data_IF_013916052327
#
_entry.id   IF_013916052327
#
_cell.length_a   1.000
_cell.length_b   1.000
_cell.length_c   1.000
_cell.angle_alpha   90.00
_cell.angle_beta   90.00
_cell.angle_gamma   90.00
#
_symmetry.space_group_name_H-M   'P 1'
#
loop_
_entity.id
_entity.type
_entity.pdbx_description
1 polymer ?
#
# COMPACT_ATOMS: atom_id res chain seq x y z
N UNK A 1 15.59 31.64 -8.44
CA UNK A 1 15.04 30.45 -8.38
C UNK A 1 15.20 29.87 -7.04
N UNK A 2 16.37 29.29 -6.54
CA UNK A 2 16.09 28.48 -5.48
C UNK A 2 15.62 29.43 -4.02
N UNK A 3 15.68 30.57 -4.00
CA UNK A 3 15.47 31.65 -3.15
C UNK A 3 13.08 31.43 -3.03
N UNK A 4 13.40 31.33 -4.41
CA UNK A 4 11.64 31.43 -3.98
C UNK A 4 10.99 29.92 -3.73
N UNK A 5 11.98 29.14 -4.45
CA UNK A 5 11.26 27.88 -3.95
C UNK A 5 11.17 27.34 -2.53
N UNK A 6 12.48 27.80 -1.84
CA UNK A 6 12.79 27.88 -1.03
C UNK A 6 11.75 28.63 0.09
N UNK A 7 10.99 29.76 -0.05
CA UNK A 7 10.33 30.85 0.35
C UNK A 7 8.72 29.99 0.37
N UNK A 8 8.58 29.28 -1.24
CA UNK A 8 7.05 28.45 -1.47
C UNK A 8 7.02 28.03 -0.02
N UNK A 9 8.11 27.12 -0.61
CA UNK A 9 8.30 25.63 0.52
C UNK A 9 8.25 26.04 2.15
N UNK A 10 8.28 26.91 2.96
CA UNK A 10 8.97 27.70 3.93
C UNK A 10 7.24 28.12 4.25
N UNK A 11 6.58 28.50 3.75
CA UNK A 11 5.19 28.99 3.65
C UNK A 11 3.95 27.87 3.69
N UNK A 12 4.23 26.84 2.47
CA UNK A 12 3.46 25.42 2.89
C UNK A 12 3.35 24.69 3.94
N UNK A 13 4.98 24.86 4.62
CA UNK A 13 5.31 23.97 5.91
C UNK A 13 5.01 24.51 7.01
N UNK A 14 4.25 25.98 7.06
CA UNK A 14 4.01 26.65 7.72
C UNK A 14 2.87 27.19 8.28
N UNK A 15 1.88 27.19 6.88
CA UNK A 15 0.78 27.22 7.15
C UNK A 15 -0.28 25.84 6.89
N UNK A 16 0.54 24.48 6.10
CA UNK A 16 -0.12 23.36 6.63
C UNK A 16 0.55 22.62 7.13
N UNK A 17 0.81 23.15 8.07
CA UNK A 17 1.38 22.26 9.03
C UNK A 17 0.71 21.61 10.07
N UNK A 18 -0.84 21.61 10.46
CA UNK A 18 -1.80 21.03 11.00
C UNK A 18 -2.06 19.75 10.25
N UNK A 19 -2.77 20.31 8.86
CA UNK A 19 -2.37 19.04 8.12
C UNK A 19 -1.78 17.92 7.66
N UNK A 20 -0.32 18.17 7.80
CA UNK A 20 1.20 17.17 7.71
C UNK A 20 0.69 16.76 8.80
N UNK A 21 0.47 16.93 9.94
CA UNK A 21 0.87 16.32 11.29
C UNK A 21 -0.50 15.40 11.70
N UNK A 22 -1.99 16.27 10.69
CA UNK A 22 -2.97 15.18 10.93
C UNK A 22 -2.67 13.80 10.10
N UNK A 23 -2.24 13.83 8.92
CA UNK A 23 -1.62 12.57 7.98
C UNK A 23 -0.46 11.90 8.81
N UNK A 24 0.66 12.93 9.44
CA UNK A 24 1.19 11.83 10.62
C UNK A 24 0.96 10.90 11.30
N UNK A 25 -0.22 11.58 11.87
CA UNK A 25 -0.28 10.75 13.57
C UNK A 25 -1.06 9.41 13.34
N UNK A 26 -2.01 9.23 12.04
CA UNK A 26 -2.62 8.06 12.19
C UNK A 26 -0.95 7.18 11.48
N UNK A 27 -0.56 7.47 10.31
CA UNK A 27 0.80 6.43 9.86
C UNK A 27 1.67 6.06 11.11
N UNK A 28 2.11 7.09 11.84
CA UNK A 28 2.70 6.83 13.13
C UNK A 28 2.33 6.23 13.68
N UNK A 29 1.02 5.82 14.48
CA UNK A 29 0.43 5.07 15.31
C UNK A 29 0.06 3.30 14.73
N UNK A 30 -0.06 3.53 13.23
CA UNK A 30 0.04 2.24 12.32
C UNK A 30 1.24 1.59 12.14
N UNK A 31 2.07 2.18 12.60
CA UNK A 31 3.62 1.63 11.94
C UNK A 31 3.81 1.52 13.38
N UNK A 32 4.15 2.81 14.42
CA UNK A 32 4.15 1.82 15.77
C UNK A 32 3.72 0.79 16.71
N UNK A 33 2.31 0.67 16.12
CA UNK A 33 1.27 -0.35 16.47
C UNK A 33 2.21 -1.79 16.12
N UNK A 34 2.13 -1.67 14.57
CA UNK A 34 3.02 -2.85 14.12
C UNK A 34 3.94 -3.17 14.12
N UNK A 35 4.50 -2.29 14.66
CA UNK A 35 6.13 -2.28 15.16
C UNK A 35 6.44 -3.36 16.43
N UNK A 36 5.50 -2.22 17.56
CA UNK A 36 5.56 -3.04 18.83
C UNK A 36 5.03 -4.70 18.92
N UNK A 37 3.42 -5.08 17.94
CA UNK A 37 3.48 -6.09 17.52
C UNK A 37 3.91 -6.62 17.15
N UNK A 38 4.89 -7.01 16.09
CA UNK A 38 5.27 -7.74 15.68
C UNK A 38 7.31 -7.87 16.86
N UNK A 39 7.73 -7.01 17.06
CA UNK A 39 9.34 -6.87 18.68
C UNK A 39 8.09 -7.27 19.96
N UNK A 40 7.40 -7.42 20.12
CA UNK A 40 6.51 -8.04 21.23
C UNK A 40 6.84 -9.42 21.25
N UNK A 41 5.76 -10.24 19.81
CA UNK A 41 6.38 -11.30 19.73
C UNK A 41 7.40 -12.44 20.02
N UNK A 42 8.26 -13.70 20.71
CA UNK A 42 9.29 -13.99 20.37
C UNK A 42 9.20 -14.38 18.77
N UNK A 43 10.93 -14.28 18.59
CA UNK A 43 10.74 -14.58 17.00
C UNK A 43 10.33 -16.22 16.78
N UNK A 44 10.48 -17.33 17.63
CA UNK A 44 9.86 -18.78 17.05
C UNK A 44 8.60 -18.65 17.02
N UNK A 45 7.79 -17.86 17.72
CA UNK A 45 6.27 -17.73 17.94
C UNK A 45 5.87 -17.11 16.48
N UNK A 46 6.27 -16.14 16.23
CA UNK A 46 6.32 -15.40 15.26
C UNK A 46 6.48 -16.43 13.88
N UNK A 47 7.59 -17.09 13.60
CA UNK A 47 7.79 -17.79 12.97
C UNK A 47 6.59 -18.74 12.95
N UNK A 48 6.23 -19.30 13.82
CA UNK A 48 5.66 -20.66 13.68
C UNK A 48 4.39 -19.88 13.37
N UNK A 49 3.81 -18.62 13.46
CA UNK A 49 2.21 -18.18 13.15
C UNK A 49 2.47 -18.30 11.94
N UNK A 50 3.72 -17.42 10.56
CA UNK A 50 3.49 -16.95 9.68
C UNK A 50 3.74 -18.01 8.43
N UNK A 51 4.64 -19.16 9.11
CA UNK A 51 4.60 -20.87 8.80
C UNK A 51 3.78 -21.09 8.71
N UNK A 52 2.49 -20.87 9.83
CA UNK A 52 1.28 -21.89 9.72
C UNK A 52 0.09 -21.09 8.78
N UNK A 53 0.23 -19.56 8.91
CA UNK A 53 -0.30 -18.94 7.74
C UNK A 53 -0.08 -19.09 6.02
N UNK A 54 1.44 -19.12 5.76
CA UNK A 54 1.60 -19.58 4.74
C UNK A 54 1.49 -21.06 4.22
N UNK A 55 1.15 -22.41 5.30
CA UNK A 55 0.96 -23.62 4.87
C UNK A 55 -0.60 -23.40 4.58
N UNK A 56 -1.41 -22.69 5.35
CA UNK A 56 -2.78 -22.87 5.15
C UNK A 56 -3.25 -22.11 3.83
N UNK A 57 -2.85 -20.85 3.21
CA UNK A 57 -3.08 -20.33 1.87
C UNK A 57 -1.52 -21.01 0.60
N UNK A 58 -0.93 -21.57 1.00
CA UNK A 58 0.29 -21.43 -0.09
C UNK A 58 0.76 -22.64 0.01
N UNK A 59 0.39 -23.51 0.96
CA UNK A 59 1.02 -24.88 1.11
C UNK A 59 2.48 -25.19 1.60
N UNK A 60 2.87 -26.42 1.81
CA UNK A 60 3.82 -26.93 2.66
C UNK A 60 4.97 -26.52 2.16
N UNK A 61 5.64 -25.98 0.85
CA UNK A 61 6.58 -25.76 0.24
C UNK A 61 7.10 -24.70 0.54
N UNK A 62 5.90 -23.40 0.44
CA UNK A 62 6.19 -22.35 1.21
C UNK A 62 6.01 -22.38 2.51
N UNK A 63 5.49 -22.43 3.15
CA UNK A 63 5.55 -22.69 4.89
C UNK A 63 7.14 -23.16 5.10
N UNK A 64 7.70 -24.48 4.51
CA UNK A 64 8.83 -24.45 5.25
C UNK A 64 9.67 -23.38 4.09
N UNK A 65 9.51 -23.20 3.29
CA UNK A 65 11.08 -21.62 3.04
C UNK A 65 10.65 -20.73 3.75
N UNK A 66 9.46 -20.34 4.03
CA UNK A 66 9.45 -19.18 4.93
C UNK A 66 10.24 -19.34 6.32
N UNK A 67 9.43 -20.52 7.17
CA UNK A 67 10.06 -20.93 8.31
C UNK A 67 11.78 -20.68 7.94
N UNK A 68 12.49 -21.23 6.98
CA UNK A 68 14.05 -21.35 6.85
C UNK A 68 14.32 -20.24 7.08
N UNK A 69 13.95 -19.40 5.94
CA UNK A 69 14.48 -17.53 5.51
C UNK A 69 14.50 -16.96 7.01
N UNK A 70 13.01 -17.18 7.81
CA UNK A 70 12.39 -16.07 9.30
C UNK A 70 14.04 -16.97 10.34
N UNK A 71 14.17 -18.41 9.94
CA UNK A 71 14.96 -18.82 11.16
C UNK A 71 16.58 -18.30 10.61
N UNK A 72 16.83 -18.11 9.36
CA UNK A 72 17.52 -17.66 8.93
C UNK A 72 18.38 -16.07 9.30
N UNK A 73 17.26 -15.45 9.65
CA UNK A 73 16.75 -13.76 10.11
C UNK A 73 17.63 -13.80 11.49
N UNK A 74 16.86 -14.48 12.10
CA UNK A 74 17.11 -14.62 13.70
C UNK A 74 18.55 -15.20 13.89
N UNK A 75 19.00 -15.96 13.42
CA UNK A 75 20.39 -16.95 13.21
C UNK A 75 21.33 -15.69 12.89
N UNK A 76 21.37 -14.63 11.91
CA UNK A 76 21.86 -13.78 11.79
C UNK A 76 21.75 -12.72 12.59
N UNK A 77 21.39 -12.55 13.48
CA UNK A 77 20.84 -11.66 14.49
C UNK A 77 20.51 -10.14 14.21
N UNK A 78 19.75 -10.10 12.77
CA UNK A 78 18.91 -8.66 12.07
C UNK A 78 17.61 -8.66 12.77
N UNK A 79 17.23 -9.94 13.68
CA UNK A 79 15.62 -9.71 13.82
C UNK A 79 14.87 -8.73 13.95
N UNK A 80 15.54 -7.66 14.68
CA UNK A 80 14.58 -6.08 15.27
C UNK A 80 14.85 -5.45 13.43
N UNK A 81 16.26 -5.63 13.02
CA UNK A 81 16.16 -4.85 11.12
C UNK A 81 14.67 -5.23 10.50
N UNK A 82 14.60 -6.67 10.40
CA UNK A 82 13.49 -6.64 9.50
C UNK A 82 12.48 -6.84 9.93
N UNK A 83 12.26 -6.73 11.64
CA UNK A 83 10.77 -6.54 11.92
C UNK A 83 9.97 -4.82 12.15
N UNK A 84 11.02 -3.53 12.09
CA UNK A 84 11.31 -2.70 11.55
C UNK A 84 10.75 -2.51 9.97
N UNK A 85 11.47 -3.03 9.08
CA UNK A 85 11.76 -3.46 7.38
C UNK A 85 9.96 -3.92 7.48
N UNK A 86 9.39 -5.17 7.64
CA UNK A 86 8.12 -5.76 7.61
C UNK A 86 7.32 -4.63 8.17
N UNK A 87 7.23 -3.99 9.51
CA UNK A 87 6.23 -3.15 9.63
C UNK A 87 6.12 -2.24 8.67
N UNK A 88 7.10 -1.74 8.50
CA UNK A 88 6.94 -0.34 7.24
C UNK A 88 6.21 -0.59 6.34
N UNK A 89 6.72 -2.29 5.62
CA UNK A 89 5.79 -2.70 4.07
C UNK A 89 4.35 -3.14 4.51
N UNK A 90 3.95 -3.39 5.46
CA UNK A 90 2.82 -3.78 5.75
C UNK A 90 2.21 -2.23 6.15
N UNK A 91 2.84 -1.69 7.20
CA UNK A 91 1.82 -0.45 7.07
C UNK A 91 0.95 0.11 6.03
N UNK A 92 2.56 0.48 4.61
CA UNK A 92 2.11 1.00 3.22
C UNK A 92 1.40 0.43 2.51
N UNK A 93 1.17 -1.24 3.05
CA UNK A 93 0.27 -1.73 2.38
C UNK A 93 -1.52 -2.04 3.10
N UNK A 94 -1.41 -1.38 4.11
CA UNK A 94 -2.75 -1.29 4.71
C UNK A 94 -3.13 0.20 4.37
N UNK A 95 -2.23 1.00 4.30
CA UNK A 95 -3.03 2.20 3.67
C UNK A 95 -2.82 2.29 2.35
N UNK A 96 -2.25 1.58 1.30
CA UNK A 96 -2.59 1.38 -0.23
C UNK A 96 -3.99 1.20 -0.44
N UNK A 97 -4.60 -0.46 0.40
CA UNK A 97 -5.53 -0.98 0.51
C UNK A 97 -6.44 -0.59 0.57
N UNK A 98 -6.24 0.46 1.99
CA UNK A 98 -7.44 1.31 1.81
C UNK A 98 -7.49 2.63 1.55
N UNK A 99 -7.30 2.77 0.73
CA UNK A 99 -6.86 4.35 -0.37
C UNK A 99 -7.24 3.68 -1.48
N UNK A 100 -6.43 2.64 -2.17
CA UNK A 100 -6.43 2.69 -3.78
C UNK A 100 -7.72 1.93 -3.94
N UNK A 101 -7.97 0.58 -3.16
CA UNK A 101 -9.50 0.25 -3.05
C UNK A 101 -10.60 0.81 -3.93
N UNK A 102 -11.16 1.80 -2.31
CA UNK A 102 -12.04 3.20 -2.81
C UNK A 102 -11.83 3.92 -3.92
N UNK A 103 -10.66 4.38 -4.42
CA UNK A 103 -10.58 4.90 -5.23
C UNK A 103 -10.28 4.06 -6.89
N UNK A 104 -9.86 3.11 -6.39
CA UNK A 104 -9.98 2.02 -8.08
C UNK A 104 -11.81 1.69 -8.25
N UNK A 105 -12.59 1.76 -7.35
CA UNK A 105 -13.86 1.10 -7.06
C UNK A 105 -14.57 2.34 -8.15
N UNK A 106 -14.12 3.65 -7.35
CA UNK A 106 -14.73 5.28 -7.57
C UNK A 106 -14.18 5.00 -9.30
N UNK A 107 -12.98 5.16 -9.75
CA UNK A 107 -12.64 5.02 -10.85
C UNK A 107 -13.33 4.44 -11.96
N UNK A 108 -13.38 3.24 -11.33
CA UNK A 108 -14.10 1.95 -12.84
C UNK A 108 -15.74 2.52 -12.39
N UNK A 109 -16.57 3.26 -11.50
CA UNK A 109 -17.76 3.89 -11.91
C UNK A 109 -17.83 4.54 -12.65
N UNK A 110 -16.86 5.80 -13.03
CA UNK A 110 -16.89 6.87 -14.13
C UNK A 110 -16.03 6.87 -14.87
N UNK A 111 -16.26 7.21 -15.88
CA UNK A 111 -15.09 7.73 -17.23
C UNK A 111 -14.35 8.67 -16.77
N UNK A 112 -14.98 9.63 -16.37
CA UNK A 112 -14.57 11.15 -15.97
C UNK A 112 -13.63 11.32 -14.92
N UNK A 113 -14.02 10.76 -13.84
CA UNK A 113 -13.02 10.20 -13.05
C UNK A 113 -11.47 9.13 -13.33
N UNK A 114 -11.85 8.96 -14.34
CA UNK A 114 -11.25 7.77 -15.18
C UNK A 114 -10.09 8.59 -16.09
N UNK A 115 -10.33 9.31 -16.57
CA UNK A 115 -9.76 10.37 -17.93
C UNK A 115 -8.75 11.84 -16.46
N UNK A 116 -9.60 11.82 -15.49
CA UNK A 116 -8.70 12.58 -14.87
C UNK A 116 -7.43 12.08 -13.90
N UNK A 117 -8.10 11.06 -13.25
CA UNK A 117 -6.93 10.28 -12.02
C UNK A 117 -5.70 9.84 -13.16
N UNK A 118 -6.00 8.71 -14.12
CA UNK A 118 -4.86 8.33 -14.67
C UNK A 118 -3.48 9.07 -15.37
N UNK A 119 -3.76 10.59 -15.44
CA UNK A 119 -2.63 11.44 -15.86
C UNK A 119 -1.88 11.30 -14.07
N UNK A 120 -2.02 11.57 -13.08
CA UNK A 120 -1.69 11.65 -12.01
C UNK A 120 -1.46 10.35 -11.74
N UNK A 121 -1.96 9.06 -11.73
CA UNK A 121 -1.35 7.56 -11.35
C UNK A 121 -0.03 7.77 -12.29
N UNK A 122 -0.04 8.25 -13.60
CA UNK A 122 1.05 8.03 -14.50
C UNK A 122 2.29 8.94 -13.87
N UNK A 123 2.03 10.12 -13.15
CA UNK A 123 3.04 11.01 -12.96
C UNK A 123 3.38 10.38 -11.83
N UNK A 124 2.99 9.67 -10.62
CA UNK A 124 3.13 9.02 -9.68
C UNK A 124 4.11 7.52 -9.96
N UNK A 125 4.74 7.11 -11.14
CA UNK A 125 5.23 6.10 -11.07
C UNK A 125 6.24 6.92 -12.16
N UNK A 126 5.92 7.72 -13.20
CA UNK A 126 7.15 8.22 -13.83
C UNK A 126 8.01 8.94 -13.24
N UNK A 127 7.87 9.64 -12.22
CA UNK A 127 8.77 10.18 -11.04
C UNK A 127 9.65 9.41 -10.23
N UNK A 128 11.00 10.01 -10.73
CA UNK A 128 11.91 9.01 -9.71
C UNK A 128 11.68 9.12 -8.21
N UNK A 129 11.72 7.79 -7.22
CA UNK A 129 11.39 7.89 -6.21
C UNK A 129 11.90 9.17 -5.48
N UNK A 130 13.50 9.17 -5.52
CA UNK A 130 14.15 10.22 -4.68
C UNK A 130 13.79 11.56 -4.80
N UNK A 131 12.93 12.30 -6.12
CA UNK A 131 12.26 13.22 -5.94
C UNK A 131 11.56 13.85 -5.61
N UNK A 132 10.41 12.62 -4.91
CA UNK A 132 9.46 12.71 -3.76
C UNK A 132 10.07 12.76 -2.33
N UNK A 133 11.64 11.99 -2.50
CA UNK A 133 11.60 11.40 -1.04
C UNK A 133 12.27 12.92 -0.22
N UNK A 134 12.73 13.92 -0.77
CA UNK A 134 13.23 15.48 -0.69
C UNK A 134 12.32 16.19 -0.08
N UNK A 135 11.07 16.56 -1.15
CA UNK A 135 9.53 16.93 -0.52
C UNK A 135 9.15 16.23 0.70
N UNK A 136 8.59 15.17 0.90
CA UNK A 136 8.20 14.72 1.71
C UNK A 136 9.40 14.60 3.18
N UNK A 137 10.70 14.47 3.29
CA UNK A 137 11.31 14.76 4.45
C UNK A 137 11.03 16.03 4.81
N UNK A 138 11.05 17.18 4.36
CA UNK A 138 10.96 18.64 4.41
C UNK A 138 10.00 19.11 4.85
N UNK A 139 8.17 18.03 4.45
CA UNK A 139 7.51 18.37 5.35
C UNK A 139 6.99 17.55 6.50
N UNK A 140 7.33 16.02 6.63
CA UNK A 140 7.32 15.18 7.72
C UNK A 140 8.12 14.64 8.58
N UNK A 141 9.33 15.75 8.31
CA UNK A 141 10.79 15.39 9.32
C UNK A 141 11.13 13.77 9.34
N UNK A 142 12.60 13.49 9.40
CA UNK A 142 13.11 12.48 9.36
C UNK A 142 12.62 11.90 10.26
N UNK A 143 12.83 10.21 9.42
CA UNK A 143 12.35 9.03 10.14
C UNK A 143 11.57 8.19 9.54
N UNK A 144 10.69 7.11 9.85
CA UNK A 144 10.04 6.25 9.52
C UNK A 144 8.43 6.48 8.48
N UNK A 145 8.33 7.39 8.95
CA UNK A 145 6.90 7.90 8.43
C UNK A 145 6.86 8.82 7.01
N UNK A 146 7.76 9.70 6.85
CA UNK A 146 8.41 9.97 5.28
C UNK A 146 8.55 8.36 4.44
N UNK A 147 9.29 7.71 4.99
CA UNK A 147 9.46 6.18 4.07
C UNK A 147 8.06 5.48 3.86
N UNK A 148 7.36 5.56 4.96
CA UNK A 148 5.61 5.08 4.34
C UNK A 148 5.11 5.94 3.21
N UNK A 149 5.26 7.26 3.76
CA UNK A 149 4.61 7.95 2.69
C UNK A 149 4.76 7.88 1.00
N UNK A 150 6.25 7.95 0.93
CA UNK A 150 7.01 7.39 -0.72
C UNK A 150 6.55 6.02 -1.16
N UNK A 151 6.80 5.44 -0.16
CA UNK A 151 6.07 4.02 -0.46
C UNK A 151 4.69 3.85 -0.80
N UNK A 152 3.71 4.40 0.00
CA UNK A 152 2.53 4.50 -0.74
C UNK A 152 2.46 5.37 -2.01
N UNK A 153 2.99 6.84 -1.98
CA UNK A 153 2.88 7.28 -3.22
C UNK A 153 3.17 5.81 -4.81
N UNK A 154 4.11 4.87 -4.47
CA UNK A 154 4.55 4.14 -5.32
C UNK A 154 4.05 3.03 -5.30
N UNK A 155 3.47 2.52 -4.36
CA UNK A 155 2.64 1.25 -4.45
C UNK A 155 1.16 1.53 -5.02
N UNK A 156 0.49 2.67 -4.48
CA UNK A 156 -1.31 2.86 -5.08
C UNK A 156 -1.30 2.66 -6.19
N UNK A 157 -0.63 2.93 -7.56
CA UNK A 157 -1.12 3.55 -8.55
C UNK A 157 -1.20 2.07 -9.20
N UNK A 158 -0.19 1.15 -9.40
CA UNK A 158 -1.32 -0.64 -9.89
C UNK A 158 -2.28 -1.23 -8.61
N UNK A 159 -2.33 -0.85 -7.46
CA UNK A 159 -3.71 -1.46 -7.39
C UNK A 159 -4.52 -0.68 -7.71
N UNK A 160 -4.96 0.40 -7.36
CA UNK A 160 -5.90 1.21 -8.42
C UNK A 160 -6.03 0.88 -9.73
N UNK A 161 -5.07 0.59 -10.62
CA UNK A 161 -5.41 0.46 -12.22
C UNK A 161 -5.79 -0.90 -12.15
N UNK A 162 -5.74 -1.75 -11.58
CA UNK A 162 -5.69 -3.37 -11.29
C UNK A 162 -7.23 -3.44 -10.72
N UNK A 163 -7.50 -2.69 -9.71
CA UNK A 163 -8.88 -2.87 -9.26
C UNK A 163 -10.01 -2.25 -10.47
N UNK A 164 -10.00 -0.77 -10.92
CA UNK A 164 -10.46 -0.39 -12.20
C UNK A 164 -10.64 -1.39 -12.96
N UNK A 165 -9.08 -1.85 -13.47
CA UNK A 165 -9.27 -2.67 -14.67
C UNK A 165 -10.15 -4.04 -14.46
N UNK A 166 -10.09 -4.64 -13.42
CA UNK A 166 -10.79 -5.89 -12.73
C UNK A 166 -12.24 -5.73 -12.82
N UNK A 167 -12.68 -4.35 -11.60
CA UNK A 167 -14.11 -3.94 -12.25
C UNK A 167 -14.94 -4.50 -13.67
N UNK A 168 -13.93 -3.40 -14.76
CA UNK A 168 -14.45 -3.02 -15.85
C UNK A 168 -14.69 -4.11 -17.02
N UNK A 169 -13.91 -5.28 -17.03
CA UNK A 169 -13.45 -6.38 -17.07
C UNK A 169 -14.53 -7.32 -17.06
N UNK A 170 -15.40 -7.43 -15.60
CA UNK A 170 -16.96 -8.00 -15.28
C UNK A 170 -17.81 -8.09 -16.71
N UNK A 171 -17.91 -9.20 -17.02
CA UNK A 171 -19.24 -9.39 -18.48
C UNK A 171 -20.04 -8.59 -18.66
N UNK A 172 -20.06 -7.79 -19.68
CA UNK A 172 -21.69 -7.33 -19.63
C UNK A 172 -22.90 -7.95 -19.84
N UNK A 173 -22.89 -9.78 -19.91
CA UNK A 173 -24.07 -10.43 -19.67
C UNK A 173 -24.40 -10.62 -18.46
N UNK A 174 -23.19 -11.15 -17.61
CA UNK A 174 -23.36 -11.10 -15.81
C UNK A 174 -24.17 -9.45 -15.43
N UNK A 175 -23.75 -8.40 -15.54
CA UNK A 175 -24.44 -6.86 -15.28
C UNK A 175 -25.83 -7.06 -15.63
N UNK A 176 -25.97 -7.63 -16.95
CA UNK A 176 -27.54 -7.33 -17.27
C UNK A 176 -28.76 -8.41 -16.85
N UNK A 177 -27.57 -9.68 -16.45
CA UNK A 177 -28.38 -10.65 -16.25
C UNK A 177 -29.16 -9.87 -14.75
N UNK A 178 -27.98 -9.39 -14.14
CA UNK A 178 -28.20 -9.02 -12.18
C UNK A 178 -29.02 -8.16 -12.64
N UNK A 179 -28.84 -6.92 -13.64
CA UNK A 179 -29.78 -6.08 -13.34
C UNK A 179 -31.49 -6.60 -13.53
N UNK A 180 -31.54 -7.27 -14.36
CA UNK A 180 -32.90 -8.22 -14.94
C UNK A 180 -33.58 -8.67 -13.68
N UNK A 181 -32.76 -9.13 -12.65
CA UNK A 181 -33.06 -9.59 -11.78
C UNK A 181 -33.36 -8.82 -10.20
N UNK A 182 -32.88 -7.46 -10.93
CA UNK A 182 -33.52 -6.30 -10.04
C UNK A 182 -32.34 -6.08 -8.78
N UNK A 183 -31.04 -6.02 -9.19
CA UNK A 183 -29.98 -5.85 -8.02
C UNK A 183 -29.72 -4.07 -7.97
N UNK A 184 -29.28 -3.87 -7.45
CA UNK A 184 -29.51 -2.48 -7.28
C UNK A 184 -27.93 -2.16 -7.47
N UNK A 185 -27.34 -0.95 -7.55
CA UNK A 185 -26.29 -0.62 -7.87
C UNK A 185 -25.31 -1.32 -7.18
N UNK A 186 -25.29 -1.24 -5.46
CA UNK A 186 -24.82 -1.51 -4.72
C UNK A 186 -24.60 -2.85 -4.75
N UNK A 187 -25.56 -3.80 -4.70
CA UNK A 187 -25.47 -4.96 -5.13
C UNK A 187 -24.84 -5.58 -5.64
N UNK A 188 -24.85 -5.30 -6.81
CA UNK A 188 -24.38 -5.16 -8.13
C UNK A 188 -22.85 -5.02 -8.07
N UNK A 189 -22.83 -4.33 -7.36
CA UNK A 189 -21.09 -3.74 -7.32
C UNK A 189 -20.10 -4.77 -6.10
N UNK A 190 -21.13 -5.38 -5.16
CA UNK A 190 -20.66 -6.12 -3.90
C UNK A 190 -20.67 -7.61 -3.75
N UNK A 191 -21.82 -8.03 -4.87
CA UNK A 191 -22.16 -9.33 -5.35
C UNK A 191 -21.59 -10.20 -6.34
N UNK A 192 -21.51 -9.08 -7.34
CA UNK A 192 -21.26 -9.87 -8.61
C UNK A 192 -19.82 -8.97 -8.38
N UNK A 193 -19.69 -7.22 -9.29
CA UNK A 193 -18.49 -6.89 -9.90
C UNK A 193 -17.05 -7.20 -9.09
N UNK A 194 -16.95 -6.82 -7.77
CA UNK A 194 -16.13 -7.35 -6.66
C UNK A 194 -15.58 -8.74 -6.76
N UNK A 195 -16.12 -9.78 -5.94
CA UNK A 195 -16.45 -11.38 -6.37
C UNK A 195 -15.54 -11.05 -7.84
N UNK A 196 -15.95 -11.41 -8.74
CA UNK A 196 -15.17 -11.30 -10.14
C UNK A 196 -14.14 -10.46 -10.62
N UNK A 197 -14.27 -9.61 -9.99
CA UNK A 197 -12.78 -8.70 -9.96
C UNK A 197 -11.75 -9.11 -9.07
N UNK A 198 -11.87 -9.95 -7.36
CA UNK A 198 -10.86 -10.42 -7.16
C UNK A 198 -9.49 -11.19 -7.21
N UNK A 199 -9.80 -11.40 -8.53
CA UNK A 199 -8.38 -11.86 -8.77
C UNK A 199 -7.20 -10.65 -9.40
N UNK A 200 -8.05 -9.79 -10.16
CA UNK A 200 -7.22 -8.52 -10.57
C UNK A 200 -7.06 -7.31 -9.31
N UNK A 201 -7.62 -7.54 -8.04
CA UNK A 201 -7.52 -6.82 -7.04
C UNK A 201 -6.40 -7.60 -6.25
N UNK A 202 -6.21 -8.71 -6.16
CA UNK A 202 -5.32 -9.66 -5.34
C UNK A 202 -3.85 -8.99 -6.06
N UNK A 203 -3.90 -9.50 -7.48
CA UNK A 203 -2.54 -9.52 -8.46
C UNK A 203 -2.12 -7.85 -8.04
N UNK A 204 -3.54 -6.69 -7.99
CA UNK A 204 -2.82 -5.17 -7.47
C UNK A 204 -2.23 -5.01 -6.18
N UNK A 205 -2.90 -5.91 -5.08
CA UNK A 205 -1.90 -6.29 -3.82
C UNK A 205 -0.59 -6.69 -4.19
N UNK A 206 -0.75 -7.60 -4.86
CA UNK A 206 0.53 -8.22 -4.34
C UNK A 206 2.00 -7.55 -5.48
N UNK A 207 1.26 -6.81 -6.67
CA UNK A 207 2.51 -5.29 -7.38
C UNK A 207 2.77 -4.71 -6.20
N UNK A 208 1.65 -3.87 -5.35
CA UNK A 208 1.75 -3.04 -4.29
C UNK A 208 2.90 -3.37 -3.38
N UNK A 209 2.59 -4.82 -2.37
CA UNK A 209 4.06 -5.40 -1.88
C UNK A 209 4.92 -5.73 -2.41
N UNK A 210 5.13 -5.77 -3.20
CA UNK A 210 6.69 -6.12 -4.32
C UNK A 210 7.24 -4.39 -4.41
N UNK A 211 6.69 -3.47 -5.13
CA UNK A 211 7.04 -2.11 -5.12
C UNK A 211 7.22 -1.32 -3.52
N UNK A 212 6.65 -1.70 -2.50
CA UNK A 212 6.69 -1.97 -0.50
C UNK A 212 8.25 -2.19 -0.78
N UNK A 213 8.21 -3.45 -1.06
CA UNK A 213 9.58 -4.31 -0.49
C UNK A 213 10.97 -3.18 -1.22
N UNK A 214 11.05 -2.92 -2.23
CA UNK A 214 11.58 -2.27 -3.37
C UNK A 214 11.87 -0.73 -2.93
N UNK A 215 10.85 -0.13 -2.23
CA UNK A 215 10.75 1.74 -1.98
C UNK A 215 11.29 1.64 -0.40
N UNK A 216 11.45 0.37 0.52
CA UNK A 216 12.05 0.10 1.98
C UNK A 216 13.39 0.41 2.04
N UNK A 217 13.78 -0.21 0.94
CA UNK A 217 15.51 -0.02 0.44
C UNK A 217 15.74 1.33 0.69
N UNK A 218 15.24 1.91 -0.24
CA UNK A 218 15.00 3.80 0.14
C UNK A 218 14.57 4.71 0.99
N UNK A 219 13.52 3.80 1.49
CA UNK A 219 13.75 4.59 2.56
C UNK A 219 14.71 4.65 3.79
N UNK A 220 15.00 3.32 3.81
CA UNK A 220 16.25 2.94 4.81
C UNK A 220 17.40 3.69 5.07
N UNK A 221 17.29 4.73 3.54
CA UNK A 221 18.48 5.74 3.49
C UNK A 221 18.73 6.99 4.51
N UNK A 222 17.10 7.39 4.72
CA UNK A 222 16.86 8.44 5.32
C UNK A 222 16.91 8.24 6.96
#
# INVERSE_FOLDING_TARGET
>A
LEAWINQGLGWVVENFRPFFQAVRTPIDATLSGVEQAMLALPWPVLTALVALLAWQFAGRGLAIGTALSLIAVAALGIWPEAMVTLSLVLTSLVFCIVIGLPLGILIASSDRAQRWTRPILDAMQTTPAFVYLVPVVMLFGIGNVPGVIVTIIFALPPLVRLTNLGIRQVRPDLIEASRAYGASPWQLLWKVQLPLAMPNIMAGINQALMLSLSMVVIASMI
#
